data_IF_636729882912
#
_entry.id   IF_636729882912
#
_cell.length_a   1.000
_cell.length_b   1.000
_cell.length_c   1.000
_cell.angle_alpha   90.00
_cell.angle_beta   90.00
_cell.angle_gamma   90.00
#
_symmetry.space_group_name_H-M   'P 1'
#
loop_
_entity.id
_entity.type
_entity.pdbx_description
1 polymer ?
#
# COMPACT_ATOMS: atom_id res chain seq x y z
N UNK A 1 2.57 9.74 19.82
CA UNK A 1 1.26 8.78 19.38
C UNK A 1 1.68 8.55 18.10
N UNK A 2 1.99 9.50 17.37
CA UNK A 2 2.53 9.93 15.88
C UNK A 2 3.50 8.89 15.09
N UNK A 3 4.46 8.86 16.28
CA UNK A 3 5.96 7.74 15.67
C UNK A 3 5.28 6.01 15.32
N UNK A 4 4.13 5.81 16.59
CA UNK A 4 3.77 4.47 16.58
C UNK A 4 3.10 3.99 15.20
N UNK A 5 2.22 5.14 14.29
CA UNK A 5 1.50 5.01 13.23
C UNK A 5 2.33 4.85 12.01
N UNK A 6 3.45 5.80 12.08
CA UNK A 6 4.67 5.69 11.00
C UNK A 6 5.35 4.13 11.31
N UNK A 7 5.53 3.61 12.51
CA UNK A 7 6.20 2.22 12.77
C UNK A 7 5.34 1.65 11.91
N UNK A 8 3.68 1.81 12.33
CA UNK A 8 2.78 0.85 11.62
C UNK A 8 2.70 0.94 10.59
N UNK A 9 2.73 1.57 9.13
CA UNK A 9 3.27 1.81 8.30
C UNK A 9 4.12 1.38 7.45
N UNK A 10 5.58 1.42 7.92
CA UNK A 10 6.58 0.87 8.38
C UNK A 10 6.74 -0.95 7.90
N UNK A 11 5.69 -1.22 9.15
CA UNK A 11 5.07 -2.99 9.35
C UNK A 11 4.58 -3.63 8.31
N UNK A 12 3.56 -2.50 7.71
CA UNK A 12 3.12 -2.85 6.80
C UNK A 12 3.65 -2.96 5.65
N UNK A 13 4.33 -1.77 4.80
CA UNK A 13 5.27 -2.07 3.97
C UNK A 13 6.31 -3.57 4.13
N UNK A 14 6.78 -3.35 4.78
CA UNK A 14 8.05 -4.37 5.07
C UNK A 14 7.09 -5.97 5.12
N UNK A 15 5.83 -6.08 5.71
CA UNK A 15 5.25 -7.39 5.75
C UNK A 15 4.48 -7.46 3.88
N UNK A 16 4.14 -6.61 3.67
CA UNK A 16 3.16 -7.08 1.78
C UNK A 16 3.88 -6.76 0.78
N UNK A 17 4.90 -5.61 0.78
CA UNK A 17 5.92 -5.03 0.00
C UNK A 17 7.35 -6.01 -0.08
N UNK A 18 7.32 -6.86 0.45
CA UNK A 18 8.53 -7.09 0.71
C UNK A 18 9.31 -7.90 -1.18
N UNK A 19 10.74 -7.83 -1.00
CA UNK A 19 11.04 -8.28 -2.63
C UNK A 19 11.12 -10.01 -2.30
N UNK A 20 11.32 -10.95 -1.36
CA UNK A 20 11.20 -12.36 -1.83
C UNK A 20 9.71 -12.46 -2.05
N UNK A 21 8.70 -12.09 -1.44
CA UNK A 21 7.29 -12.19 -1.67
C UNK A 21 6.92 -11.80 -3.03
N UNK A 22 7.00 -10.30 -3.07
CA UNK A 22 6.50 -9.99 -4.48
C UNK A 22 7.17 -10.41 -5.40
N UNK A 23 8.49 -10.89 -5.55
CA UNK A 23 9.34 -11.49 -6.66
C UNK A 23 9.01 -12.71 -7.49
N UNK A 24 7.88 -13.36 -6.46
CA UNK A 24 7.73 -14.70 -6.74
C UNK A 24 5.94 -15.31 -6.79
N UNK A 25 5.07 -14.62 -6.77
CA UNK A 25 3.68 -14.34 -6.47
C UNK A 25 3.49 -14.34 -7.66
N UNK A 26 2.57 -14.77 -8.21
CA UNK A 26 1.58 -14.67 -9.46
C UNK A 26 0.30 -13.05 -9.50
N UNK A 27 -0.15 -13.47 -10.55
CA UNK A 27 -1.21 -11.70 -10.36
C UNK A 27 -1.52 -11.55 -9.84
N UNK A 28 -2.71 -13.11 -9.86
CA UNK A 28 -3.50 -13.47 -8.62
C UNK A 28 -3.28 -13.21 -7.14
N UNK A 29 -2.44 -13.69 -6.95
CA UNK A 29 -1.87 -13.50 -5.83
C UNK A 29 -1.49 -11.86 -5.06
N UNK A 30 -0.92 -11.35 -5.86
CA UNK A 30 -0.23 -10.36 -6.16
C UNK A 30 -1.87 -9.29 -5.53
N UNK A 31 -2.61 -9.59 -6.83
CA UNK A 31 -3.87 -8.79 -6.11
C UNK A 31 -4.91 -9.23 -4.71
N UNK A 32 -4.52 -10.43 -3.95
CA UNK A 32 -4.47 -10.34 -2.74
C UNK A 32 -3.96 -10.10 -2.01
N UNK A 33 -2.57 -9.73 -2.29
CA UNK A 33 -1.40 -8.76 -1.40
C UNK A 33 -1.89 -7.24 -1.69
N UNK A 34 -2.45 -6.70 -2.67
CA UNK A 34 -2.68 -5.36 -2.38
C UNK A 34 -3.89 -4.97 -1.82
N UNK A 35 -5.15 -6.06 -2.37
CA UNK A 35 -6.43 -5.93 -1.14
C UNK A 35 -5.87 -6.13 0.66
N UNK A 36 -5.46 -6.68 0.94
CA UNK A 36 -5.21 -6.45 1.98
C UNK A 36 -3.93 -5.40 2.30
N UNK A 37 -2.37 -5.20 1.75
CA UNK A 37 -2.35 -3.76 2.08
C UNK A 37 -3.09 -3.17 2.22
N UNK A 38 -3.81 -2.34 1.54
CA UNK A 38 -4.85 -1.37 1.39
C UNK A 38 -5.90 -1.50 2.74
N UNK A 39 -6.23 -2.92 2.85
CA UNK A 39 -7.22 -3.15 4.19
C UNK A 39 -6.35 -2.79 5.47
N UNK A 40 -5.11 -3.27 5.66
CA UNK A 40 -4.48 -3.01 6.86
C UNK A 40 -3.96 -1.30 6.79
N UNK A 41 -3.58 -0.53 5.55
CA UNK A 41 -3.67 0.62 5.90
C UNK A 41 -4.71 1.71 5.94
N UNK A 42 -5.87 1.20 5.30
CA UNK A 42 -7.51 1.74 6.22
C UNK A 42 -8.00 1.57 7.42
N UNK A 43 -7.39 0.74 7.99
CA UNK A 43 -7.28 0.36 9.41
C UNK A 43 -6.70 1.68 10.28
N UNK A 44 -5.68 1.98 9.88
CA UNK A 44 -4.88 2.57 10.29
C UNK A 44 -5.76 4.23 10.27
N UNK A 45 -5.99 4.27 8.87
CA UNK A 45 -6.75 6.03 8.30
C UNK A 45 -7.85 6.04 9.22
N UNK A 46 -8.34 4.91 9.60
CA UNK A 46 -9.84 5.02 11.02
C UNK A 46 -9.69 4.99 12.27
N UNK A 47 -8.42 4.56 12.50
CA UNK A 47 -7.44 5.18 13.65
C UNK A 47 -6.89 6.87 13.46
N UNK A 48 -7.11 7.22 12.71
CA UNK A 48 -6.34 8.75 12.37
C UNK A 48 -5.30 9.09 12.02
N UNK A 49 -4.91 8.19 10.59
CA UNK A 49 -3.29 8.56 10.45
C UNK A 49 -4.52 9.12 9.18
N UNK A 50 -3.21 10.10 8.69
CA UNK A 50 -3.49 11.34 7.71
C UNK A 50 -2.51 11.14 6.72
N UNK A 51 -2.59 11.64 5.67
CA UNK A 51 -1.05 12.07 4.47
C UNK A 51 -1.05 13.63 5.66
N UNK A 52 -0.41 13.59 5.59
CA UNK A 52 0.46 14.33 6.03
C UNK A 52 2.09 14.48 5.49
N UNK A 53 2.71 15.84 5.46
CA UNK A 53 4.47 15.67 5.14
C UNK A 53 5.15 14.92 5.52
N UNK A 54 4.60 14.52 7.09
CA UNK A 54 5.83 13.35 7.84
C UNK A 54 5.51 11.73 7.01
N UNK A 55 4.10 11.77 6.88
CA UNK A 55 4.04 10.02 6.73
C UNK A 55 4.43 10.21 4.77
N UNK A 56 3.91 11.49 4.24
CA UNK A 56 4.66 11.43 2.55
C UNK A 56 6.10 11.20 2.28
N UNK A 57 7.14 12.01 3.75
CA UNK A 57 8.39 11.88 3.83
C UNK A 57 8.75 11.04 3.93
N UNK A 58 8.30 10.48 4.56
CA UNK A 58 8.72 8.95 5.33
C UNK A 58 8.38 7.52 4.09
N UNK A 59 7.60 7.81 3.25
CA UNK A 59 7.25 6.96 2.19
C UNK A 59 7.86 6.89 1.22
N UNK A 60 8.53 8.20 0.73
CA UNK A 60 9.13 8.76 -0.32
C UNK A 60 10.89 8.06 0.26
N UNK A 61 11.65 8.24 1.24
CA UNK A 61 12.16 7.21 2.06
C UNK A 61 12.99 6.06 1.76
N UNK A 62 11.50 5.53 2.08
CA UNK A 62 11.10 3.86 2.42
C UNK A 62 10.95 3.87 0.55
N UNK A 63 10.14 4.25 -0.42
CA UNK A 63 10.87 3.87 -1.86
C UNK A 63 11.74 3.58 -2.26
N UNK A 64 12.82 4.66 -1.89
CA UNK A 64 13.93 4.96 -2.14
C UNK A 64 14.88 3.88 -2.42
N UNK A 65 14.91 3.02 -0.56
CA UNK A 65 15.70 2.17 -0.15
C UNK A 65 15.15 0.86 -0.64
N UNK A 66 13.70 0.66 -0.96
CA UNK A 66 13.21 -0.23 -2.16
C UNK A 66 13.78 -0.38 -3.36
N UNK A 67 13.82 0.66 -4.30
CA UNK A 67 14.57 0.83 -5.48
C UNK A 67 15.38 0.50 -5.93
N UNK A 68 16.47 0.17 -4.70
CA UNK A 68 18.08 -0.77 -4.73
C UNK A 68 17.70 -1.96 -5.38
N UNK A 69 16.35 -2.77 -5.27
CA UNK A 69 16.42 -4.09 -5.74
C UNK A 69 15.86 -3.68 -7.06
N UNK A 70 15.44 -2.88 -7.91
CA UNK A 70 14.53 -2.77 -9.23
C UNK A 70 14.96 -3.78 -10.51
N UNK A 71 16.26 -3.34 -10.59
CA UNK A 71 17.66 -3.88 -11.60
C UNK A 71 17.63 -5.23 -11.05
N UNK A 72 17.07 -5.97 -9.63
CA UNK A 72 17.12 -7.27 -9.68
C UNK A 72 15.91 -8.03 -10.07
N UNK A 73 14.99 -7.58 -10.30
CA UNK A 73 13.43 -7.80 -10.90
C UNK A 73 12.17 -6.98 -11.28
N UNK A 74 11.96 -6.79 -12.51
CA UNK A 74 11.22 -5.92 -13.32
C UNK A 74 9.90 -5.83 -12.59
N UNK A 75 9.81 -6.83 -12.24
CA UNK A 75 7.72 -7.83 -12.12
C UNK A 75 8.00 -7.22 -10.38
N UNK A 76 8.96 -7.16 -9.59
CA UNK A 76 9.03 -6.58 -8.13
C UNK A 76 8.37 -4.94 -8.62
N UNK A 77 9.66 -4.23 -9.47
CA UNK A 77 9.74 -3.13 -10.05
C UNK A 77 8.36 -2.19 -10.36
N UNK A 78 7.71 -3.27 -11.09
CA UNK A 78 6.32 -2.73 -11.55
C UNK A 78 5.54 -2.90 -10.63
N UNK A 79 5.24 -3.68 -9.86
CA UNK A 79 4.46 -4.05 -8.48
C UNK A 79 4.64 -2.94 -7.20
N UNK A 80 5.89 -2.52 -7.07
CA UNK A 80 6.08 -1.59 -6.39
C UNK A 80 6.21 -0.20 -7.20
N UNK A 81 6.04 0.44 -8.39
CA UNK A 81 5.63 1.51 -9.02
C UNK A 81 4.28 1.40 -8.73
N UNK A 82 3.66 0.64 -8.86
CA UNK A 82 1.85 0.65 -9.10
C UNK A 82 1.55 0.83 -7.37
N UNK A 83 1.89 0.54 -6.48
CA UNK A 83 1.01 0.87 -4.82
C UNK A 83 1.85 1.87 -4.16
N UNK A 84 3.40 2.45 -4.89
CA UNK A 84 3.70 3.49 -3.72
C UNK A 84 3.41 5.08 -4.11
N UNK A 85 3.00 5.23 -5.72
CA UNK A 85 2.04 6.37 -5.92
C UNK A 85 1.16 6.72 -5.27
N UNK A 86 -0.08 5.25 -4.77
CA UNK A 86 -1.18 5.78 -4.37
C UNK A 86 -1.70 6.33 -2.89
N UNK A 87 -0.16 5.70 -2.32
CA UNK A 87 -0.56 6.17 -1.13
C UNK A 87 0.58 7.44 -0.56
N UNK A 88 1.41 7.47 -1.54
CA UNK A 88 1.64 9.18 -1.54
C UNK A 88 1.18 9.94 -2.53
N UNK A 89 -0.31 9.79 -2.77
CA UNK A 89 -1.01 10.44 -3.57
C UNK A 89 -0.26 11.27 -4.99
N UNK A 90 0.70 10.47 -5.70
CA UNK A 90 1.35 11.30 -6.65
C UNK A 90 0.55 10.76 -7.80
N UNK A 91 -0.48 9.68 -8.23
CA UNK A 91 -1.19 9.21 -8.67
C UNK A 91 -2.40 10.06 -9.22
N UNK A 92 -3.54 9.60 -9.72
CA UNK A 92 -4.82 10.31 -10.29
C UNK A 92 -5.61 10.09 -9.39
N UNK A 93 -6.86 10.67 -9.28
CA UNK A 93 -8.06 10.51 -8.63
C UNK A 93 -8.60 9.24 -8.80
N UNK A 94 -9.69 8.73 -7.83
CA UNK A 94 -9.73 8.63 -6.69
C UNK A 94 -8.76 8.36 -5.48
N UNK A 95 -8.16 9.35 -5.03
CA UNK A 95 -6.92 9.37 -3.60
C UNK A 95 -7.33 8.23 -2.73
N UNK A 96 -6.13 7.38 -2.36
CA UNK A 96 -7.05 6.26 -1.39
C UNK A 96 -7.03 7.33 0.30
N UNK A 97 -6.42 8.13 0.47
CA UNK A 97 -6.48 8.89 1.99
C UNK A 97 -7.74 9.38 2.29
N UNK A 98 -8.73 9.94 0.83
CA UNK A 98 -9.61 10.73 0.83
C UNK A 98 -11.30 9.94 0.18
N UNK A 99 -10.95 8.68 0.32
CA UNK A 99 -11.70 7.65 -0.63
C UNK A 99 -12.25 6.18 0.53
N UNK A 100 -13.60 5.85 0.70
CA UNK A 100 -13.77 4.84 1.34
C UNK A 100 -13.13 4.08 0.75
N UNK A 101 -12.36 2.74 1.50
CA UNK A 101 -11.65 1.96 0.75
C UNK A 101 -12.48 0.73 -0.42
N UNK A 102 -13.52 0.83 -0.22
CA UNK A 102 -14.78 -0.41 -0.85
C UNK A 102 -14.83 0.41 -2.37
N UNK A 103 -14.75 1.48 -2.17
CA UNK A 103 -14.60 2.60 -3.46
C UNK A 103 -13.48 2.86 -4.07
N UNK A 104 -12.61 3.08 -3.54
CA UNK A 104 -11.11 3.11 -3.80
C UNK A 104 -10.55 1.73 -4.43
N UNK A 105 -10.89 0.38 -4.27
CA UNK A 105 -10.41 -0.62 -4.63
C UNK A 105 -10.87 -0.90 -5.50
N UNK A 106 -12.52 -0.89 -6.14
CA UNK A 106 -13.47 -1.02 -6.95
C UNK A 106 -12.97 0.44 -7.95
N UNK A 107 -12.89 1.38 -7.98
CA UNK A 107 -12.47 2.40 -8.99
C UNK A 107 -11.22 2.18 -9.54
N UNK A 108 -10.08 1.63 -8.49
CA UNK A 108 -8.59 2.21 -8.99
C UNK A 108 -7.79 0.51 -9.34
N UNK A 109 -8.67 -0.29 -8.75
CA UNK A 109 -7.72 -1.69 -9.19
C UNK A 109 -9.24 -2.53 -9.32
N UNK A 110 -10.19 -2.31 -9.93
CA UNK A 110 -10.96 -2.90 -10.33
C UNK A 110 -11.99 -3.95 -10.00
N UNK A 111 -10.92 -4.13 -8.27
CA UNK A 111 -11.75 -5.61 -7.25
C UNK A 111 -12.42 -4.86 -6.25
N UNK A 112 -13.38 -5.90 -6.00
CA UNK A 112 -14.66 -6.28 -4.93
C UNK A 112 -14.21 -7.03 -3.67
N UNK A 113 -14.15 -5.93 -2.82
CA UNK A 113 -13.46 -6.40 -1.47
C UNK A 113 -14.89 -6.94 -0.84
N UNK A 114 -15.12 -8.35 -0.27
CA UNK A 114 -16.30 -8.42 0.75
C UNK A 114 -16.51 -7.96 2.00
N UNK A 115 -16.97 -7.37 2.48
CA UNK A 115 -17.11 -7.10 3.71
C UNK A 115 -16.85 -8.51 4.93
N UNK A 116 -17.00 -9.37 4.31
CA UNK A 116 -16.97 -10.81 5.38
C UNK A 116 -15.55 -10.52 6.40
N UNK A 117 -14.75 -10.13 5.63
CA UNK A 117 -13.30 -9.62 6.42
C UNK A 117 -13.33 -8.73 7.58
N UNK A 118 -14.09 -8.27 7.41
CA UNK A 118 -13.82 -6.82 8.29
C UNK A 118 -14.54 -6.67 9.58
N UNK A 119 -14.79 -8.30 10.09
CA UNK A 119 -15.71 -8.71 11.35
C UNK A 119 -14.50 -9.55 11.77
N UNK A 120 -12.77 -9.52 12.06
CA UNK A 120 -12.43 -10.24 13.18
C UNK A 120 -11.79 -9.70 14.07
#
# INVERSE_FOLDING_TARGET
METSKITEVNHIIDTYLNFESLSTIDDEQYKEVVIEFFKKLDQLKNKGLHNDDELTRFINEKYFGISEKFEENPIYEERIQTIFPEISEYCSPPYFWSTPLNDYMKNKWGLIINDTDIQS
#
